data_IF_394566315543
#
_entry.id   IF_394566315543
#
_cell.length_a   1.000
_cell.length_b   1.000
_cell.length_c   1.000
_cell.angle_alpha   90.00
_cell.angle_beta   90.00
_cell.angle_gamma   90.00
#
_symmetry.space_group_name_H-M   'P 1'
#
loop_
_entity.id
_entity.type
_entity.pdbx_description
1 polymer ?
#
# COMPACT_ATOMS: atom_id res chain seq x y z
N UNK A 1 9.01 39.51 11.86
CA UNK A 1 8.82 38.40 12.68
C UNK A 1 9.02 37.43 12.40
N UNK A 2 10.24 37.13 12.83
CA UNK A 2 10.70 35.65 12.17
C UNK A 2 10.46 34.41 12.46
N UNK A 3 9.89 33.58 11.30
CA UNK A 3 9.24 32.68 12.01
C UNK A 3 9.98 31.51 12.36
N UNK A 4 9.73 30.96 13.74
CA UNK A 4 10.30 29.85 14.08
C UNK A 4 10.56 28.44 13.34
N UNK A 5 11.70 28.49 12.70
CA UNK A 5 12.06 27.44 11.87
C UNK A 5 12.81 26.24 12.96
N UNK A 6 11.01 25.09 12.79
CA UNK A 6 11.52 24.29 13.73
C UNK A 6 13.06 23.53 13.37
N UNK A 7 14.01 23.23 14.06
CA UNK A 7 14.95 22.46 14.54
C UNK A 7 14.63 21.04 14.43
N UNK A 8 14.87 20.43 13.27
CA UNK A 8 15.04 18.87 12.96
C UNK A 8 15.85 18.75 14.56
N UNK A 9 14.90 17.55 14.84
CA UNK A 9 15.50 16.72 15.69
C UNK A 9 16.78 15.68 14.95
N UNK A 10 16.71 15.53 14.24
CA UNK A 10 17.36 14.57 12.75
C UNK A 10 18.35 15.52 11.53
N UNK A 11 19.53 15.22 11.50
CA UNK A 11 19.76 15.86 10.49
C UNK A 11 19.47 15.44 8.76
N UNK A 12 18.75 16.62 7.90
CA UNK A 12 18.27 16.37 6.78
C UNK A 12 18.21 17.35 5.94
N UNK A 13 18.99 17.36 4.95
CA UNK A 13 19.76 18.15 4.17
C UNK A 13 18.81 18.09 2.80
N UNK A 14 18.75 19.12 1.88
CA UNK A 14 18.38 18.96 0.53
C UNK A 14 18.72 17.66 -0.59
N UNK A 15 20.16 17.63 0.02
CA UNK A 15 20.75 16.53 -0.48
C UNK A 15 20.64 14.94 -0.55
N UNK A 16 19.97 14.96 0.94
CA UNK A 16 19.67 13.24 1.52
C UNK A 16 18.13 13.19 1.19
N UNK A 17 17.21 14.03 1.01
CA UNK A 17 16.27 13.82 0.03
C UNK A 17 16.58 13.48 -1.16
N UNK A 18 17.22 14.15 -2.03
CA UNK A 18 17.28 14.25 -3.76
C UNK A 18 17.84 12.28 -3.67
N UNK A 19 18.64 12.13 -2.65
CA UNK A 19 19.47 10.68 -2.79
C UNK A 19 18.87 9.62 -2.08
N UNK A 20 17.75 9.81 -1.17
CA UNK A 20 16.66 8.87 -0.95
C UNK A 20 15.34 8.75 -2.62
N UNK A 21 15.31 9.98 -2.37
CA UNK A 21 14.67 9.81 -4.08
C UNK A 21 14.96 9.27 -5.05
N UNK A 22 15.77 9.43 -5.58
CA UNK A 22 16.48 8.84 -6.40
C UNK A 22 17.01 6.96 -6.67
N UNK A 23 17.33 6.93 -5.25
CA UNK A 23 17.34 5.65 -4.60
C UNK A 23 15.93 4.61 -4.67
N UNK A 24 14.70 5.28 -4.23
CA UNK A 24 13.67 4.63 -4.35
C UNK A 24 12.83 4.92 -5.93
N UNK A 25 13.48 5.64 -6.44
CA UNK A 25 12.72 5.96 -7.65
C UNK A 25 13.15 4.96 -8.70
N UNK A 26 14.82 4.75 -8.75
CA UNK A 26 15.57 3.48 -9.43
C UNK A 26 14.95 2.33 -9.35
N UNK A 27 14.76 2.16 -7.79
CA UNK A 27 14.43 0.35 -7.06
C UNK A 27 12.95 -0.20 -7.31
N UNK A 28 12.16 1.02 -7.07
CA UNK A 28 10.51 1.10 -7.45
C UNK A 28 9.55 1.91 -7.73
N UNK A 29 10.30 2.45 -8.81
CA UNK A 29 9.38 3.51 -9.76
C UNK A 29 8.47 4.22 -8.83
N UNK A 30 8.35 4.80 -8.05
CA UNK A 30 7.92 5.34 -6.67
C UNK A 30 8.52 7.17 -7.29
N UNK A 31 7.72 7.76 -7.65
CA UNK A 31 8.29 9.18 -7.54
C UNK A 31 8.49 9.88 -6.64
N UNK A 32 8.98 10.96 -5.95
CA UNK A 32 8.80 11.59 -4.23
C UNK A 32 9.50 13.09 -4.81
N UNK A 33 8.30 14.02 -5.34
CA UNK A 33 8.68 15.37 -5.82
C UNK A 33 8.67 16.02 -4.87
N UNK A 34 9.37 17.09 -4.59
CA UNK A 34 10.01 18.44 -3.49
C UNK A 34 8.89 18.59 -2.66
N UNK A 35 7.49 18.46 -2.74
CA UNK A 35 6.63 18.43 -2.24
C UNK A 35 6.24 17.65 -1.23
N UNK A 36 6.79 16.59 -1.55
CA UNK A 36 6.78 15.19 -0.49
C UNK A 36 8.26 15.35 0.68
N UNK A 37 8.96 16.27 0.60
CA UNK A 37 9.91 16.26 1.56
C UNK A 37 9.69 16.20 2.93
N UNK A 38 9.26 17.07 3.53
CA UNK A 38 8.89 16.70 4.60
C UNK A 38 7.74 15.14 5.40
N UNK A 39 7.19 15.03 4.07
CA UNK A 39 6.81 13.57 4.70
C UNK A 39 7.57 12.39 4.58
N UNK A 40 8.58 12.52 3.74
CA UNK A 40 10.02 11.24 3.96
C UNK A 40 10.69 11.66 4.95
N UNK A 41 10.51 12.78 5.54
CA UNK A 41 10.90 13.06 7.27
C UNK A 41 10.38 12.40 8.04
N UNK A 42 9.16 12.80 7.93
CA UNK A 42 8.08 12.21 9.38
C UNK A 42 8.18 11.23 9.30
N UNK A 43 8.38 9.99 8.32
CA UNK A 43 7.88 8.76 7.70
C UNK A 43 9.11 8.10 8.32
N UNK A 44 10.10 8.61 8.21
CA UNK A 44 11.53 8.02 8.30
C UNK A 44 12.41 8.22 9.39
N UNK A 45 11.92 9.49 10.36
CA UNK A 45 12.20 9.51 12.05
C UNK A 45 12.07 8.11 12.69
N UNK A 46 10.90 7.85 12.54
CA UNK A 46 10.99 6.68 13.80
C UNK A 46 11.94 5.44 13.15
N UNK A 47 12.20 5.40 12.16
CA UNK A 47 13.36 4.24 11.60
C UNK A 47 14.55 4.77 12.05
N UNK A 48 15.22 5.59 11.92
CA UNK A 48 16.27 6.80 12.51
C UNK A 48 16.39 6.46 13.93
N UNK A 49 15.35 6.60 14.56
CA UNK A 49 15.49 6.37 16.32
C UNK A 49 15.51 4.81 16.11
N UNK A 50 14.83 3.68 15.70
CA UNK A 50 15.33 2.76 16.38
C UNK A 50 16.37 1.87 16.02
N UNK A 51 17.51 2.50 14.99
CA UNK A 51 18.60 2.18 14.55
C UNK A 51 19.37 3.29 15.59
N UNK A 52 18.99 3.74 16.45
CA UNK A 52 20.15 5.08 17.41
C UNK A 52 21.06 5.82 15.73
N UNK A 53 20.48 6.34 14.88
CA UNK A 53 21.35 7.57 14.07
C UNK A 53 20.27 8.63 13.70
N UNK A 54 21.49 9.87 13.82
CA UNK A 54 21.45 10.80 13.62
C UNK A 54 21.17 11.90 12.30
N UNK A 55 21.84 10.83 11.58
CA UNK A 55 21.75 11.60 10.05
C UNK A 55 21.18 10.50 9.31
N UNK A 56 20.33 11.47 8.07
CA UNK A 56 19.72 10.83 7.00
C UNK A 56 20.99 10.56 5.90
N UNK A 57 22.22 10.86 5.82
CA UNK A 57 23.04 10.70 5.33
C UNK A 57 23.61 9.29 5.14
N UNK A 58 23.36 8.82 6.77
CA UNK A 58 23.91 7.40 7.68
C UNK A 58 23.29 6.68 7.31
N UNK A 59 21.93 6.57 6.91
CA UNK A 59 20.64 5.85 6.53
C UNK A 59 20.64 5.54 5.74
N UNK A 60 20.71 6.16 4.24
CA UNK A 60 21.38 6.13 3.26
C UNK A 60 22.18 5.49 2.51
N UNK A 61 23.20 5.43 3.40
CA UNK A 61 24.52 4.56 3.11
C UNK A 61 24.40 3.02 3.39
N UNK A 62 23.70 3.33 5.01
CA UNK A 62 22.97 1.70 5.34
C UNK A 62 22.50 1.27 4.48
N UNK A 63 21.32 1.59 3.61
CA UNK A 63 20.25 1.16 2.76
C UNK A 63 21.36 0.62 1.52
N UNK A 64 21.84 1.59 1.13
CA UNK A 64 23.12 1.12 -0.23
C UNK A 64 23.65 0.13 -0.12
N UNK A 65 24.28 0.10 1.05
CA UNK A 65 25.49 -0.82 2.15
C UNK A 65 24.73 -2.10 1.90
N UNK A 66 23.39 -2.16 2.06
CA UNK A 66 22.43 -3.54 1.89
C UNK A 66 22.41 -4.10 0.82
N UNK A 67 21.55 -3.14 0.37
CA UNK A 67 21.90 -3.03 -1.40
C UNK A 67 22.79 -4.15 -2.43
N UNK A 68 24.05 -3.38 -1.72
CA UNK A 68 25.09 -4.11 -2.62
C UNK A 68 25.91 -5.33 -2.25
N UNK A 69 24.99 -5.45 -1.19
CA UNK A 69 25.24 -7.37 -0.97
C UNK A 69 24.61 -7.94 -0.73
N UNK A 70 23.04 -7.92 -1.83
CA UNK A 70 21.95 -8.06 -2.36
C UNK A 70 21.27 -9.10 -1.39
N UNK A 71 21.51 -7.88 -0.16
CA UNK A 71 19.72 -7.99 0.85
C UNK A 71 18.99 -6.51 0.55
N UNK A 72 18.20 -7.30 0.71
CA UNK A 72 16.82 -6.20 0.08
C UNK A 72 15.85 -5.65 1.42
N UNK A 73 16.63 -5.91 2.70
CA UNK A 73 15.71 -5.86 3.94
C UNK A 73 15.15 -4.49 4.59
N UNK A 74 16.56 -3.59 4.60
CA UNK A 74 16.01 -1.61 4.88
C UNK A 74 15.89 -1.11 3.72
N UNK A 75 15.87 -1.78 2.50
CA UNK A 75 14.84 -1.11 1.26
C UNK A 75 13.76 -1.13 1.28
N UNK A 76 13.29 -2.17 1.61
CA UNK A 76 12.14 -2.81 2.09
C UNK A 76 11.34 -1.66 3.04
N UNK A 77 11.89 -1.40 4.02
CA UNK A 77 11.58 -1.05 5.11
C UNK A 77 11.40 0.41 4.98
N UNK A 78 12.67 1.12 4.06
CA UNK A 78 12.38 2.60 3.15
C UNK A 78 11.01 2.63 2.80
N UNK A 79 10.82 2.04 2.05
CA UNK A 79 9.29 1.67 0.87
C UNK A 79 8.02 1.51 1.71
N UNK A 80 8.30 0.83 2.47
CA UNK A 80 6.86 0.37 3.74
C UNK A 80 6.91 1.88 4.69
N UNK A 81 8.03 2.03 4.52
CA UNK A 81 7.77 3.97 5.67
C UNK A 81 6.90 5.02 4.44
N UNK A 82 7.52 5.14 3.21
CA UNK A 82 7.15 6.00 2.86
C UNK A 82 5.75 6.33 1.79
N UNK A 83 5.49 4.87 1.37
CA UNK A 83 4.15 4.77 1.03
C UNK A 83 2.95 4.66 2.28
N UNK A 84 2.07 5.12 1.18
CA UNK A 84 0.80 5.69 1.53
C UNK A 84 -0.57 4.41 1.53
N UNK A 85 -0.62 3.83 2.75
CA UNK A 85 -1.14 2.42 2.94
C UNK A 85 -3.11 2.99 2.93
N UNK A 86 -3.82 4.28 2.83
CA UNK A 86 -5.00 4.36 3.25
C UNK A 86 -5.51 3.41 1.94
N UNK A 87 -6.88 2.37 3.05
CA UNK A 87 -7.53 1.79 2.29
C UNK A 87 -8.64 1.37 2.98
N UNK A 88 -9.65 1.08 2.91
CA UNK A 88 -10.63 0.80 3.46
C UNK A 88 -11.97 -0.16 2.52
N UNK A 89 -12.29 -0.71 3.33
CA UNK A 89 -13.67 -1.86 2.45
C UNK A 89 -14.50 -1.05 1.49
N UNK A 90 -14.58 -1.40 0.73
CA UNK A 90 -15.48 -1.19 -0.53
C UNK A 90 -15.17 0.71 -0.98
N UNK A 91 -14.42 1.32 -0.61
CA UNK A 91 -13.25 2.74 -1.46
C UNK A 91 -13.92 2.58 -2.67
N UNK A 92 -14.46 3.57 -3.18
CA UNK A 92 -15.71 4.11 -4.33
C UNK A 92 -16.64 2.62 -4.42
N UNK A 93 -17.39 3.30 -3.87
CA UNK A 93 -18.66 1.63 -3.54
C UNK A 93 -19.20 1.33 -5.23
N UNK A 94 -19.23 2.29 -6.16
CA UNK A 94 -19.61 2.50 -7.45
C UNK A 94 -18.57 1.38 -8.60
N UNK A 95 -17.72 0.89 -8.17
CA UNK A 95 -16.74 0.39 -8.81
C UNK A 95 -17.25 -1.36 -8.76
N UNK A 96 -18.02 -1.15 -7.33
CA UNK A 96 -18.57 -3.09 -7.15
C UNK A 96 -19.47 -3.48 -7.61
N UNK A 97 -20.30 -2.10 -8.05
CA UNK A 97 -21.47 -2.25 -8.97
C UNK A 97 -21.28 -2.83 -10.07
N UNK A 98 -20.45 -1.94 -10.79
CA UNK A 98 -19.74 -2.14 -12.01
C UNK A 98 -19.02 -3.50 -12.32
N UNK A 99 -18.16 -4.37 -11.12
CA UNK A 99 -17.72 -5.57 -11.29
C UNK A 99 -18.81 -6.29 -11.01
N UNK A 100 -20.25 -6.28 -10.65
CA UNK A 100 -21.34 -7.11 -10.64
C UNK A 100 -21.95 -7.81 -11.57
N UNK A 101 -22.22 -6.52 -12.90
CA UNK A 101 -22.26 -6.07 -13.75
C UNK A 101 -21.42 -6.87 -15.01
N UNK A 102 -20.50 -6.68 -14.34
CA UNK A 102 -19.07 -7.31 -15.56
C UNK A 102 -18.85 -8.83 -15.32
N UNK A 103 -18.62 -9.58 -14.24
CA UNK A 103 -19.01 -10.93 -14.02
C UNK A 103 -20.26 -11.46 -14.50
N UNK A 104 -21.46 -10.97 -14.86
CA UNK A 104 -22.46 -11.19 -15.47
C UNK A 104 -22.29 -11.49 -16.82
N UNK A 105 -21.76 -10.82 -17.80
CA UNK A 105 -21.55 -10.74 -18.73
C UNK A 105 -20.28 -12.10 -19.62
N UNK A 106 -19.03 -11.24 -18.32
CA UNK A 106 -17.47 -12.67 -18.81
C UNK A 106 -18.43 -13.93 -18.61
N UNK A 107 -19.66 -14.37 -17.51
CA UNK A 107 -19.98 -15.98 -17.39
C UNK A 107 -20.73 -16.32 -18.20
N UNK A 108 -21.29 -15.36 -18.70
CA UNK A 108 -21.76 -15.94 -20.00
C UNK A 108 -21.24 -16.49 -21.62
N UNK A 109 -19.73 -16.30 -21.49
CA UNK A 109 -18.81 -16.64 -22.43
C UNK A 109 -17.47 -17.12 -21.81
N UNK A 110 -17.13 -17.59 -20.45
CA UNK A 110 -16.22 -18.21 -20.07
C UNK A 110 -16.63 -18.87 -18.24
N UNK A 111 -16.06 -20.04 -18.28
CA UNK A 111 -16.42 -20.55 -16.99
C UNK A 111 -15.23 -20.11 -16.09
N UNK A 112 -14.17 -19.48 -16.42
CA UNK A 112 -13.46 -18.86 -15.33
C UNK A 112 -13.23 -17.89 -15.56
N UNK A 113 -13.06 -16.93 -14.73
CA UNK A 113 -12.87 -15.12 -14.42
C UNK A 113 -11.17 -14.88 -13.68
N UNK A 114 -10.11 -14.36 -14.30
CA UNK A 114 -9.43 -14.07 -13.16
C UNK A 114 -9.58 -12.48 -13.17
N UNK A 115 -8.94 -12.12 -11.91
CA UNK A 115 -9.35 -10.27 -11.17
C UNK A 115 -7.74 -10.57 -10.54
N UNK A 116 -7.62 -9.45 -10.55
CA UNK A 116 -5.53 -8.58 -10.44
C UNK A 116 -6.55 -7.62 -9.46
N UNK A 117 -5.97 -7.48 -8.41
CA UNK A 117 -5.74 -6.55 -7.42
C UNK A 117 -4.67 -5.89 -7.29
N UNK A 118 -4.00 -4.76 -8.56
CA UNK A 118 -2.47 -4.71 -8.56
C UNK A 118 -1.98 -3.86 -7.31
N UNK A 119 -2.56 -3.27 -6.79
CA UNK A 119 -1.95 -1.98 -5.78
C UNK A 119 -3.13 -2.54 -4.07
N UNK A 120 -2.68 -3.84 -3.60
CA UNK A 120 -3.99 -4.67 -2.56
C UNK A 120 -3.66 -3.54 -1.11
N UNK A 121 -2.69 -2.79 -1.01
CA UNK A 121 -2.75 -2.66 0.52
C UNK A 121 -2.75 -3.83 2.12
N UNK A 122 -3.24 -3.11 2.37
CA UNK A 122 -3.83 -4.28 3.78
C UNK A 122 -4.60 -4.99 3.11
N UNK A 123 -5.17 -5.20 2.07
CA UNK A 123 -6.39 -6.54 1.29
C UNK A 123 -7.67 -5.82 1.43
N UNK A 124 -7.76 -4.39 1.61
CA UNK A 124 -9.56 -4.32 1.91
C UNK A 124 -10.09 -4.38 0.22
N UNK A 125 -9.44 -4.03 -0.67
CA UNK A 125 -9.94 -4.25 -2.14
C UNK A 125 -9.95 -5.30 -2.41
N UNK A 126 -9.41 -6.39 -2.68
CA UNK A 126 -9.73 -7.94 -2.59
C UNK A 126 -10.47 -8.60 -1.66
N UNK A 127 -10.37 -8.08 -0.16
CA UNK A 127 -11.79 -9.02 0.28
C UNK A 127 -12.99 -8.04 0.08
N UNK A 128 -12.89 -6.95 -0.52
CA UNK A 128 -14.14 -6.24 -1.40
C UNK A 128 -14.69 -7.05 -2.14
N UNK A 129 -13.64 -7.04 -3.36
CA UNK A 129 -13.82 -7.82 -4.84
C UNK A 129 -14.62 -9.42 -4.24
N UNK A 130 -13.87 -10.10 -3.26
CA UNK A 130 -14.12 -11.32 -3.15
C UNK A 130 -15.72 -11.76 -2.26
N UNK A 131 -16.13 -10.60 -1.68
CA UNK A 131 -17.38 -10.45 -1.29
C UNK A 131 -18.62 -10.29 -2.62
N UNK A 132 -18.04 -9.86 -3.24
CA UNK A 132 -19.28 -9.26 -4.70
C UNK A 132 -18.56 -10.61 -5.31
N UNK A 133 -17.60 -11.36 -5.50
CA UNK A 133 -17.79 -12.37 -5.99
C UNK A 133 -18.19 -13.60 -5.37
N UNK A 134 -18.04 -13.89 -4.54
CA UNK A 134 -19.11 -14.57 -3.76
C UNK A 134 -20.56 -14.45 -3.66
N UNK A 135 -21.14 -13.44 -3.59
CA UNK A 135 -23.09 -13.40 -3.97
C UNK A 135 -22.77 -13.56 -4.94
N UNK A 136 -21.63 -13.14 -6.36
CA UNK A 136 -22.74 -13.65 -7.67
C UNK A 136 -22.16 -14.97 -7.50
N UNK A 137 -21.19 -15.63 -6.91
CA UNK A 137 -21.43 -16.75 -7.76
C UNK A 137 -22.10 -17.92 -7.18
N UNK A 138 -22.97 -17.41 -5.78
CA UNK A 138 -24.57 -18.27 -5.40
C UNK A 138 -24.99 -17.97 -6.18
N UNK A 139 -25.34 -17.56 -6.79
CA UNK A 139 -26.21 -17.53 -7.81
C UNK A 139 -26.11 -18.22 -9.29
N UNK A 140 -24.67 -17.93 -9.18
CA UNK A 140 -24.11 -18.66 -10.86
C UNK A 140 -22.85 -19.84 -10.28
N UNK A 141 -23.49 -21.37 -9.60
CA UNK A 141 -22.33 -22.09 -9.07
C UNK A 141 -21.40 -22.28 -10.36
N UNK A 142 -21.37 -22.49 -11.73
CA UNK A 142 -20.92 -23.06 -12.73
C UNK A 142 -19.70 -21.99 -12.67
N UNK A 143 -20.11 -20.96 -12.51
CA UNK A 143 -19.02 -19.59 -13.00
C UNK A 143 -17.83 -19.96 -11.46
N UNK A 144 -16.54 -20.17 -11.98
CA UNK A 144 -15.02 -19.86 -11.29
C UNK A 144 -14.39 -19.12 -11.32
N UNK A 145 -14.46 -18.01 -10.36
CA UNK A 145 -13.14 -16.91 -9.79
C UNK A 145 -12.08 -17.06 -9.19
N UNK A 146 -10.73 -16.61 -9.58
CA UNK A 146 -9.84 -16.31 -9.32
C UNK A 146 -9.12 -14.71 -8.57
N UNK A 147 -9.04 -14.39 -7.86
CA UNK A 147 -8.36 -13.32 -7.28
C UNK A 147 -7.07 -13.29 -7.06
N UNK A 148 -6.13 -12.37 -7.65
CA UNK A 148 -5.06 -11.98 -7.58
C UNK A 148 -4.83 -10.56 -6.78
N UNK A 149 -4.16 -10.76 -5.90
CA UNK A 149 -3.70 -9.69 -4.83
C UNK A 149 -2.06 -9.14 -5.12
N UNK A 150 -1.62 -8.44 -5.19
CA UNK A 150 -0.33 -7.76 -4.63
C UNK A 150 -0.12 -6.47 -4.52
N UNK A 151 0.99 -6.37 -3.62
CA UNK A 151 1.42 -4.73 -3.35
C UNK A 151 2.53 -4.74 -3.59
N UNK A 152 3.48 -3.89 -3.32
CA UNK A 152 4.81 -3.81 -3.26
C UNK A 152 5.29 -3.47 -1.54
N UNK A 153 3.82 -3.19 -1.11
CA UNK A 153 4.66 -3.39 0.33
C UNK A 153 3.97 -4.56 0.99
N UNK A 154 5.21 -5.41 1.50
CA UNK A 154 5.27 -6.73 2.10
C UNK A 154 4.53 -6.75 3.14
N UNK A 155 4.29 -5.20 4.24
CA UNK A 155 4.17 -5.73 5.76
C UNK A 155 2.56 -5.46 5.21
N UNK A 156 1.95 -4.65 4.32
CA UNK A 156 0.60 -4.82 4.25
C UNK A 156 0.57 -6.43 3.90
N UNK A 157 0.31 -6.47 2.57
CA UNK A 157 0.19 -8.05 2.25
C UNK A 157 0.04 -9.04 3.30
N UNK A 158 0.92 -9.16 4.31
CA UNK A 158 0.87 -10.03 5.67
C UNK A 158 -0.29 -9.27 6.48
N UNK A 159 -1.51 -8.18 6.45
CA UNK A 159 -2.01 -7.62 7.02
C UNK A 159 -3.17 -8.41 6.40
N UNK A 160 -3.22 -8.10 4.81
CA UNK A 160 -4.37 -8.64 3.99
C UNK A 160 -4.05 -10.11 4.01
N UNK A 161 -3.46 -10.94 4.14
CA UNK A 161 -3.75 -12.50 4.23
C UNK A 161 -4.70 -12.71 6.04
N UNK A 162 -4.04 -12.00 6.91
CA UNK A 162 -5.03 -12.10 8.01
C UNK A 162 -6.79 -11.64 7.89
N UNK A 163 -7.11 -10.54 7.15
CA UNK A 163 -8.18 -10.16 7.30
C UNK A 163 -9.11 -9.65 7.89
N UNK A 164 -8.62 -9.19 8.92
CA UNK A 164 -8.93 -8.50 10.29
C UNK A 164 -8.94 -7.30 10.11
N UNK A 165 -10.07 -6.35 10.17
CA UNK A 165 -10.35 -4.80 10.02
C UNK A 165 -11.20 -4.43 11.23
N UNK A 166 -10.64 -3.30 11.76
CA UNK A 166 -11.44 -2.79 12.30
C UNK A 166 -12.67 -1.90 11.79
N UNK A 167 -14.11 -2.56 12.57
CA UNK A 167 -15.45 -2.21 12.38
C UNK A 167 -15.88 -0.55 12.39
N UNK A 168 -15.84 -0.18 10.88
CA UNK A 168 -16.51 1.10 11.03
C UNK A 168 -18.14 1.22 10.98
N UNK A 169 -18.66 1.74 12.12
CA UNK A 169 -20.28 1.62 11.95
C UNK A 169 -21.09 2.28 10.79
N UNK A 170 -20.36 3.38 10.42
CA UNK A 170 -20.89 3.84 9.23
C UNK A 170 -20.89 2.94 8.32
N UNK A 171 -20.14 2.44 7.22
CA UNK A 171 -19.51 1.87 6.63
C UNK A 171 -20.01 0.14 6.45
N UNK A 172 -20.76 -0.26 7.62
CA UNK A 172 -21.22 -1.37 8.15
C UNK A 172 -23.05 -0.95 7.53
N UNK A 173 -23.77 -0.16 7.91
CA UNK A 173 -24.71 0.23 7.47
C UNK A 173 -24.97 0.56 6.21
N UNK A 174 -24.20 1.00 5.41
CA UNK A 174 -24.22 1.77 4.46
C UNK A 174 -24.01 0.53 2.88
N UNK A 175 -23.45 -0.16 3.39
CA UNK A 175 -22.80 -1.46 2.85
C UNK A 175 -23.43 -2.77 3.55
N UNK A 176 -24.64 -3.79 1.49
CA UNK A 176 -24.75 -4.60 2.35
C UNK A 176 -24.13 -6.13 2.22
N UNK A 177 -22.81 -5.89 1.87
CA UNK A 177 -21.97 -7.04 1.94
C UNK A 177 -21.01 -7.10 3.09
N UNK A 178 -21.19 -5.99 4.23
CA UNK A 178 -20.61 -6.02 5.56
C UNK A 178 -21.47 -6.31 6.43
N UNK A 179 -22.84 -6.70 6.50
CA UNK A 179 -24.06 -6.92 7.21
C UNK A 179 -23.71 -8.43 7.81
#
# INVERSE_FOLDING_TARGET
>A
MEGLQLKNEFDYSDKDFWDISRLVTEHSGIELPESKKSLVYSRLVRRLRTLNIMRFSEYYELVKADLSKGNEQEFLTLINAITTNVTHLFREHHHFDHLKEHLKLLSQTQDKINIWSCAASIGAEPWSIAMVVHEFCKENPSCKVRIIASDIDSEVLKQAQKGVYEVNPENVKANPYLK
#
